data_IF_840478143587
#
_entry.id   IF_840478143587
#
_cell.length_a   1.000
_cell.length_b   1.000
_cell.length_c   1.000
_cell.angle_alpha   90.00
_cell.angle_beta   90.00
_cell.angle_gamma   90.00
#
_symmetry.space_group_name_H-M   'P 1'
#
loop_
_entity.id
_entity.type
_entity.pdbx_description
1 polymer ?
#
# COMPACT_ATOMS: atom_id res chain seq x y z
N UNK A 1 17.16 2.39 31.62
CA UNK A 1 18.36 3.53 30.47
C UNK A 1 18.22 2.89 29.15
N UNK A 2 17.11 2.89 28.95
CA UNK A 2 17.14 2.81 26.46
C UNK A 2 18.11 3.56 25.76
N UNK A 3 18.84 3.08 25.31
CA UNK A 3 20.07 3.28 24.79
C UNK A 3 19.16 3.86 23.11
N UNK A 4 19.57 5.21 22.28
CA UNK A 4 18.95 5.89 21.31
C UNK A 4 19.23 4.87 19.97
N UNK A 5 18.53 4.31 19.35
CA UNK A 5 18.80 3.55 17.76
C UNK A 5 18.71 5.03 17.25
N UNK A 6 19.73 5.12 16.79
CA UNK A 6 20.99 5.56 15.55
C UNK A 6 20.33 5.19 14.35
N UNK A 7 19.98 5.61 13.49
CA UNK A 7 19.87 5.29 12.25
C UNK A 7 21.05 5.08 11.43
N UNK A 8 21.08 3.64 11.30
CA UNK A 8 22.05 3.07 9.67
C UNK A 8 22.54 1.83 9.88
N UNK A 9 22.03 0.96 9.20
CA UNK A 9 22.11 -0.57 8.48
C UNK A 9 20.93 -1.41 8.49
N UNK A 10 20.20 -1.24 7.69
CA UNK A 10 19.19 -2.46 7.46
C UNK A 10 19.55 -4.16 7.74
N UNK A 11 20.00 -4.03 8.81
CA UNK A 11 20.18 -5.76 8.94
C UNK A 11 18.77 -5.85 9.08
N UNK A 12 18.41 -6.68 8.18
CA UNK A 12 16.71 -7.33 7.94
C UNK A 12 16.76 -8.08 9.34
N UNK A 13 15.54 -7.63 10.02
CA UNK A 13 15.08 -8.35 11.63
C UNK A 13 14.63 -9.48 11.20
N UNK A 14 14.84 -10.69 11.55
CA UNK A 14 14.27 -11.84 10.94
C UNK A 14 13.30 -12.38 12.65
N UNK A 15 12.36 -12.38 11.87
CA UNK A 15 11.17 -12.63 13.16
C UNK A 15 11.21 -14.55 13.32
N UNK A 16 11.20 -14.90 14.66
CA UNK A 16 11.74 -16.47 14.50
C UNK A 16 10.73 -16.50 15.92
N UNK A 17 9.61 -17.13 15.40
CA UNK A 17 8.75 -17.94 16.58
C UNK A 17 8.46 -19.01 16.80
N UNK A 18 8.07 -20.03 17.93
CA UNK A 18 8.21 -21.10 18.16
C UNK A 18 6.51 -21.26 17.85
N UNK A 19 5.72 -20.16 18.41
CA UNK A 19 4.34 -20.52 18.51
C UNK A 19 3.77 -19.44 18.00
N UNK A 20 2.81 -19.41 17.03
CA UNK A 20 1.82 -18.62 16.61
C UNK A 20 1.20 -17.51 17.59
N UNK A 21 0.53 -18.04 19.10
CA UNK A 21 0.72 -16.53 20.13
C UNK A 21 1.67 -16.16 20.29
N UNK A 22 2.79 -16.22 20.25
CA UNK A 22 3.93 -15.77 20.45
C UNK A 22 4.47 -14.62 19.31
N UNK A 23 3.56 -14.83 17.83
CA UNK A 23 4.18 -13.96 17.13
C UNK A 23 2.94 -12.93 16.64
N UNK A 24 1.64 -13.55 17.13
CA UNK A 24 0.40 -12.41 17.44
C UNK A 24 0.62 -12.11 18.39
N UNK A 25 1.41 -11.97 19.58
CA UNK A 25 1.79 -10.85 20.63
C UNK A 25 2.74 -9.86 20.06
N UNK A 26 3.49 -10.41 19.37
CA UNK A 26 4.84 -9.95 18.39
C UNK A 26 3.89 -8.29 17.32
N UNK A 27 2.43 -8.83 16.80
CA UNK A 27 1.95 -7.68 16.28
C UNK A 27 0.97 -6.82 16.90
N UNK A 28 0.48 -7.22 17.97
CA UNK A 28 0.01 -6.73 19.04
C UNK A 28 1.07 -5.10 19.41
N UNK A 29 2.39 -5.95 19.68
CA UNK A 29 3.24 -4.66 20.17
C UNK A 29 3.65 -3.44 19.54
N UNK A 30 4.31 -4.51 17.86
CA UNK A 30 4.30 -3.01 17.10
C UNK A 30 3.36 -2.06 16.74
N UNK A 31 2.11 -2.68 16.66
CA UNK A 31 0.62 -1.92 16.48
C UNK A 31 0.73 -1.02 17.40
N UNK A 32 1.09 -1.44 19.00
CA UNK A 32 1.05 -0.71 19.90
C UNK A 32 2.19 0.53 19.79
N UNK A 33 3.57 0.60 19.59
CA UNK A 33 4.34 1.45 19.04
C UNK A 33 4.25 2.27 18.11
N UNK A 34 3.31 1.69 16.76
CA UNK A 34 2.88 2.62 16.29
C UNK A 34 1.55 3.48 16.45
N UNK A 35 1.25 2.96 17.60
CA UNK A 35 -0.26 4.20 17.69
C UNK A 35 0.52 5.26 18.95
N UNK A 36 1.57 4.83 19.53
CA UNK A 36 2.37 6.22 19.78
C UNK A 36 2.50 7.47 18.91
N UNK A 37 3.29 6.98 17.88
CA UNK A 37 4.02 7.67 16.63
C UNK A 37 3.39 8.64 15.84
N UNK A 38 2.25 9.54 16.59
CA UNK A 38 1.63 10.79 16.34
C UNK A 38 2.69 11.64 15.35
N UNK A 39 3.60 12.20 15.74
CA UNK A 39 4.73 12.92 14.99
C UNK A 39 5.66 12.10 13.92
N UNK A 40 5.70 10.72 14.14
CA UNK A 40 6.49 9.99 12.61
C UNK A 40 6.06 10.88 11.78
N UNK A 41 7.70 11.14 11.12
CA UNK A 41 7.72 11.22 9.60
C UNK A 41 6.78 10.30 8.37
N UNK A 42 6.63 10.75 7.13
CA UNK A 42 6.54 9.37 6.26
C UNK A 42 7.30 8.26 6.22
N UNK A 43 8.73 8.44 6.29
CA UNK A 43 9.82 7.60 6.03
C UNK A 43 9.91 6.68 7.26
N UNK A 44 9.40 7.03 8.29
CA UNK A 44 9.39 6.47 9.75
C UNK A 44 8.34 5.45 9.43
N UNK A 45 7.18 6.13 9.02
CA UNK A 45 5.98 5.37 8.99
C UNK A 45 6.13 4.21 7.82
N UNK A 46 7.13 4.78 6.56
CA UNK A 46 7.40 3.47 6.08
C UNK A 46 8.24 2.35 6.33
N UNK A 47 9.21 2.69 7.40
CA UNK A 47 10.04 1.63 7.97
C UNK A 47 9.09 0.79 9.20
N UNK A 48 8.14 1.65 9.61
CA UNK A 48 7.31 0.45 10.09
C UNK A 48 6.46 -0.84 9.50
N UNK A 49 6.15 0.20 8.24
CA UNK A 49 5.25 -0.84 7.74
C UNK A 49 6.16 -2.05 7.08
N UNK A 50 7.44 -1.73 6.90
CA UNK A 50 8.26 -2.68 6.89
C UNK A 50 8.82 -3.66 7.47
N UNK A 51 8.51 -3.67 8.82
CA UNK A 51 8.51 -4.28 10.09
C UNK A 51 7.77 -5.09 10.16
N UNK A 52 6.28 -4.06 9.64
CA UNK A 52 5.42 -5.03 9.82
C UNK A 52 5.14 -6.28 8.90
N UNK A 53 5.28 -5.88 7.71
CA UNK A 53 5.33 -6.58 6.87
C UNK A 53 6.03 -8.00 6.96
N UNK A 54 7.81 -7.45 7.61
CA UNK A 54 8.02 -9.39 7.88
C UNK A 54 7.71 -9.48 8.81
N UNK A 55 7.35 -9.32 10.40
CA UNK A 55 6.26 -10.31 11.14
C UNK A 55 5.39 -10.43 10.85
N UNK A 56 4.48 -9.69 10.00
CA UNK A 56 2.93 -10.27 9.09
C UNK A 56 3.41 -11.95 8.81
N UNK A 57 4.57 -11.76 7.72
CA UNK A 57 4.82 -13.04 6.72
C UNK A 57 5.52 -14.03 7.60
N UNK A 58 6.29 -14.15 8.31
CA UNK A 58 7.04 -14.51 9.81
C UNK A 58 5.47 -15.67 10.27
N UNK A 59 4.85 -14.49 10.47
CA UNK A 59 3.57 -15.10 11.58
C UNK A 59 2.47 -16.08 10.81
N UNK A 60 2.25 -15.46 9.55
CA UNK A 60 1.13 -16.24 8.52
C UNK A 60 1.67 -17.28 8.43
N UNK A 61 3.32 -17.59 8.01
CA UNK A 61 3.98 -18.58 7.70
C UNK A 61 3.85 -19.86 8.82
N UNK A 62 3.86 -19.48 9.97
CA UNK A 62 3.92 -20.63 11.08
C UNK A 62 2.69 -21.05 11.46
N UNK A 63 1.31 -19.68 11.36
CA UNK A 63 0.38 -20.18 11.43
C UNK A 63 -0.15 -21.21 9.91
N UNK A 64 0.49 -20.97 8.82
CA UNK A 64 0.06 -22.08 7.95
C UNK A 64 1.24 -23.26 8.25
N UNK A 65 2.21 -23.56 8.69
CA UNK A 65 2.90 -24.38 9.18
C UNK A 65 2.10 -25.26 10.05
N UNK A 66 1.71 -24.82 11.29
CA UNK A 66 1.00 -25.21 12.46
C UNK A 66 -0.37 -25.62 11.97
N UNK A 67 -0.69 -25.32 11.08
CA UNK A 67 -2.35 -25.42 10.60
C UNK A 67 -3.35 -25.03 11.55
N UNK A 68 -2.76 -23.23 12.24
CA UNK A 68 -3.55 -23.05 13.12
C UNK A 68 -4.58 -21.77 12.46
N UNK A 69 -4.24 -21.92 11.02
CA UNK A 69 -5.24 -20.99 10.29
C UNK A 69 -6.36 -22.13 10.11
N UNK A 70 -6.65 -23.26 10.20
CA UNK A 70 -7.50 -24.26 9.60
C UNK A 70 -8.43 -24.67 11.03
N UNK A 71 -6.89 -24.99 12.24
CA UNK A 71 -7.51 -25.79 13.44
C UNK A 71 -8.11 -23.96 14.69
N UNK A 72 -7.45 -23.30 14.96
CA UNK A 72 -7.77 -22.69 15.28
C UNK A 72 -8.36 -20.86 15.15
N UNK A 73 -9.98 -21.24 15.23
CA UNK A 73 -10.49 -19.43 14.32
C UNK A 73 -10.34 -18.67 15.24
N UNK A 74 -9.80 -18.78 16.82
CA UNK A 74 -9.85 -17.21 17.34
C UNK A 74 -8.33 -17.04 17.53
N UNK A 75 -7.23 -17.67 17.04
CA UNK A 75 -6.15 -17.17 16.73
C UNK A 75 -6.08 -16.59 15.75
N UNK A 76 -6.31 -17.23 14.72
CA UNK A 76 -7.14 -16.51 13.04
C UNK A 76 -7.49 -15.12 12.93
N UNK A 77 -8.93 -15.23 13.57
CA UNK A 77 -9.67 -13.97 13.58
C UNK A 77 -8.85 -12.51 14.56
N UNK A 78 -7.46 -12.96 15.50
CA UNK A 78 -6.82 -12.67 16.30
C UNK A 78 -5.90 -11.47 15.59
N UNK A 79 -5.22 -12.44 14.68
CA UNK A 79 -4.42 -11.76 13.67
C UNK A 79 -4.97 -11.49 12.41
N UNK A 80 -5.99 -11.30 11.73
CA UNK A 80 -6.43 -10.73 11.00
C UNK A 80 -6.91 -8.74 11.54
N UNK A 81 -7.51 -9.69 13.18
CA UNK A 81 -7.85 -8.17 13.63
C UNK A 81 -7.15 -6.83 13.74
N UNK A 82 -5.74 -7.76 14.18
CA UNK A 82 -4.42 -6.68 14.60
C UNK A 82 -4.03 -6.41 12.78
N UNK A 83 -4.15 -7.38 12.29
CA UNK A 83 -3.28 -6.75 10.79
C UNK A 83 -4.41 -5.70 10.26
N UNK A 84 -5.69 -5.62 10.59
CA UNK A 84 -6.23 -4.88 10.25
C UNK A 84 -6.37 -3.21 11.34
N UNK A 85 -6.33 -3.30 12.33
CA UNK A 85 -5.91 -2.35 13.14
C UNK A 85 -4.82 -1.94 12.68
N UNK A 86 -3.09 -2.59 12.45
CA UNK A 86 -1.92 -2.00 12.20
C UNK A 86 -2.34 -0.83 10.84
N UNK A 87 -3.56 -1.69 9.80
CA UNK A 87 -3.50 -0.62 8.33
C UNK A 87 -4.34 0.64 8.65
N UNK A 88 -5.42 0.61 9.57
CA UNK A 88 -6.17 1.75 10.25
C UNK A 88 -5.24 2.21 10.95
N UNK A 89 -4.17 2.14 11.24
CA UNK A 89 -3.33 3.35 11.94
C UNK A 89 -3.05 3.91 11.52
N UNK A 90 -1.78 3.21 10.38
CA UNK A 90 -0.78 3.72 9.20
C UNK A 90 -1.59 4.66 8.85
N UNK A 91 -2.80 4.41 8.10
CA UNK A 91 -3.64 4.84 7.31
C UNK A 91 -3.87 6.56 7.87
N UNK A 92 -4.33 6.51 9.18
CA UNK A 92 -4.81 7.82 9.94
C UNK A 92 -3.48 8.43 10.33
N UNK A 93 -2.40 7.64 10.45
CA UNK A 93 -1.35 8.95 10.76
C UNK A 93 -0.53 9.73 9.49
N UNK A 94 -0.93 8.77 8.75
CA UNK A 94 -0.21 9.47 7.09
C UNK A 94 -1.53 10.21 6.79
N UNK A 95 -2.64 10.41 6.73
CA UNK A 95 -3.89 11.50 6.18
C UNK A 95 -3.64 12.62 7.12
N UNK A 96 -3.18 12.26 8.49
CA UNK A 96 -2.89 13.58 9.06
C UNK A 96 -2.10 14.41 8.66
N UNK A 97 -1.40 13.99 8.52
CA UNK A 97 0.09 14.53 7.51
C UNK A 97 -0.04 15.12 6.34
N UNK A 98 -1.16 15.20 5.71
CA UNK A 98 -1.45 15.98 4.04
C UNK A 98 -0.50 15.07 3.54
N UNK A 99 -0.63 14.07 3.36
CA UNK A 99 0.81 13.03 2.42
C UNK A 99 0.37 13.57 1.18
N UNK A 100 1.09 13.56 0.28
CA UNK A 100 0.93 13.47 -1.59
C UNK A 100 0.85 12.52 -1.83
N UNK A 101 0.48 12.48 -3.20
CA UNK A 101 0.37 11.18 -3.95
C UNK A 101 1.74 10.26 -3.50
N UNK A 102 2.68 10.49 -4.06
CA UNK A 102 4.46 9.87 -3.94
C UNK A 102 4.27 9.70 -2.48
N UNK A 103 3.68 10.30 -1.60
CA UNK A 103 4.09 9.51 -0.13
C UNK A 103 2.80 8.43 0.41
N UNK A 104 2.02 8.51 -0.23
CA UNK A 104 0.89 7.09 -0.53
C UNK A 104 1.71 6.10 -1.42
N UNK A 105 2.41 6.26 -2.25
CA UNK A 105 2.75 5.30 -2.80
C UNK A 105 3.80 5.04 -1.87
N UNK A 106 5.17 5.51 -1.66
CA UNK A 106 5.73 5.09 -0.62
C UNK A 106 5.01 4.07 0.08
N UNK A 107 4.50 4.28 0.93
CA UNK A 107 3.82 3.40 1.84
C UNK A 107 3.25 2.10 1.66
N UNK A 108 2.98 2.47 0.09
CA UNK A 108 2.06 0.70 -0.32
C UNK A 108 3.77 -0.06 -1.42
N UNK A 109 4.35 0.61 -1.59
CA UNK A 109 5.45 -0.52 -2.40
C UNK A 109 6.54 -0.69 -1.34
N UNK A 110 6.64 -0.40 0.02
CA UNK A 110 7.28 -1.14 0.71
C UNK A 110 7.05 -2.76 0.93
N UNK A 111 7.80 -3.55 0.39
CA UNK A 111 7.73 -5.12 0.38
C UNK A 111 8.57 -5.80 1.42
N UNK A 112 8.16 -6.64 1.94
CA UNK A 112 9.08 -7.83 2.52
C UNK A 112 9.93 -9.09 2.05
N UNK A 113 11.29 -8.42 1.83
CA UNK A 113 11.92 -9.79 0.83
C UNK A 113 11.25 -11.40 1.39
N UNK A 114 10.76 -11.76 2.82
CA UNK A 114 10.07 -12.68 2.64
C UNK A 114 8.85 -13.21 2.08
N UNK A 115 7.59 -11.94 1.59
CA UNK A 115 6.74 -12.07 0.83
C UNK A 115 7.08 -12.51 -0.50
N UNK A 116 8.12 -11.86 -1.08
CA UNK A 116 8.91 -12.41 -2.26
C UNK A 116 8.76 -13.68 -2.46
N UNK A 117 9.77 -13.98 -1.59
CA UNK A 117 10.00 -15.51 -1.25
C UNK A 117 9.28 -16.68 -1.53
N UNK A 118 8.13 -16.22 -0.62
CA UNK A 118 6.54 -16.94 0.18
C UNK A 118 5.84 -17.01 -1.65
N UNK A 119 5.36 -15.70 -2.58
CA UNK A 119 4.92 -15.64 -3.26
C UNK A 119 5.57 -16.50 -4.96
N UNK A 120 6.98 -16.29 -4.43
CA UNK A 120 8.05 -17.19 -5.51
C UNK A 120 8.11 -18.52 -5.62
N UNK A 121 7.31 -19.30 -4.47
CA UNK A 121 7.20 -20.72 -4.25
C UNK A 121 6.32 -21.79 -5.02
N UNK A 122 6.27 -22.67 -5.53
CA UNK A 122 5.29 -23.43 -5.83
C UNK A 122 3.58 -23.46 -5.81
N UNK A 123 3.57 -23.51 -4.05
CA UNK A 123 2.45 -23.52 -3.63
C UNK A 123 1.73 -22.30 -4.10
N UNK A 124 1.98 -20.86 -3.98
CA UNK A 124 1.66 -19.87 -4.25
C UNK A 124 1.88 -19.69 -6.39
N UNK A 125 2.15 -20.49 -6.96
CA UNK A 125 2.20 -20.39 -8.27
C UNK A 125 1.00 -19.39 -8.65
N UNK A 126 -0.41 -20.02 -8.57
CA UNK A 126 -1.65 -19.63 -8.95
C UNK A 126 -1.93 -18.41 -8.80
N UNK A 127 -1.49 -18.21 -7.04
CA UNK A 127 -1.93 -16.40 -6.47
C UNK A 127 -0.60 -15.59 -7.11
N UNK A 128 0.55 -15.83 -7.57
CA UNK A 128 1.65 -15.16 -8.19
C UNK A 128 0.99 -14.88 -9.58
N UNK A 129 0.58 -15.32 -10.57
CA UNK A 129 0.03 -15.62 -11.50
C UNK A 129 -0.90 -14.23 -11.87
N UNK A 130 -2.25 -14.25 -10.82
CA UNK A 130 -3.13 -13.22 -10.81
C UNK A 130 -2.56 -12.17 -10.36
N UNK A 131 -1.69 -12.30 -9.10
CA UNK A 131 -1.41 -10.53 -8.94
C UNK A 131 -0.68 -10.24 -10.33
N UNK A 132 0.13 -10.88 -10.91
CA UNK A 132 0.74 -10.43 -12.41
C UNK A 132 0.54 -10.12 -13.10
N UNK A 133 -0.59 -10.59 -13.56
CA UNK A 133 -1.92 -10.66 -14.70
C UNK A 133 -2.44 -8.80 -14.05
N UNK A 134 -2.64 -9.18 -12.70
CA UNK A 134 -3.73 -8.07 -12.09
C UNK A 134 -2.85 -6.38 -12.27
N UNK A 135 -1.94 -6.64 -11.71
CA UNK A 135 -0.94 -5.58 -12.10
C UNK A 135 -0.81 -4.98 -13.28
N UNK A 136 -0.63 -5.66 -14.56
CA UNK A 136 -0.21 -5.58 -15.79
C UNK A 136 -1.26 -4.92 -16.13
N UNK A 137 -2.63 -5.37 -16.07
CA UNK A 137 -3.94 -4.52 -16.32
C UNK A 137 -4.28 -3.36 -16.26
N UNK A 138 -4.47 -3.35 -14.62
CA UNK A 138 -4.53 -1.93 -14.19
C UNK A 138 -3.39 -0.64 -14.29
N UNK A 139 -2.07 -1.04 -14.44
CA UNK A 139 -0.96 -0.06 -15.03
C UNK A 139 -1.13 0.23 -15.96
N UNK A 140 -0.98 -0.82 -17.07
CA UNK A 140 -1.44 -0.70 -18.42
C UNK A 140 -2.60 0.29 -19.13
N UNK A 141 -3.58 0.37 -18.29
CA UNK A 141 -5.03 0.49 -18.12
C UNK A 141 -4.78 2.32 -17.86
N UNK A 142 -4.06 2.42 -16.72
CA UNK A 142 -3.81 4.08 -16.70
C UNK A 142 -2.81 4.51 -17.24
N UNK A 143 -1.42 3.85 -17.75
CA UNK A 143 -0.88 4.93 -18.60
C UNK A 143 -1.31 4.55 -19.74
N UNK A 144 -2.43 4.11 -20.69
CA UNK A 144 -3.11 4.29 -21.76
C UNK A 144 -3.70 5.83 -21.55
N UNK A 145 -4.41 5.73 -20.25
CA UNK A 145 -4.98 6.97 -19.92
C UNK A 145 -4.03 8.18 -19.12
N UNK A 146 -3.08 8.22 -19.15
CA UNK A 146 -1.80 9.11 -18.63
C UNK A 146 -1.70 9.56 -20.17
N UNK A 147 -1.43 8.49 -21.37
CA UNK A 147 -0.67 8.77 -22.79
C UNK A 147 -1.63 10.11 -23.32
N UNK A 148 -2.97 9.31 -23.54
CA UNK A 148 -3.87 10.20 -23.93
C UNK A 148 -4.25 11.64 -23.73
N UNK A 149 -4.21 11.50 -22.37
CA UNK A 149 -4.51 12.52 -21.28
C UNK A 149 -2.78 13.75 -22.14
N UNK A 150 -1.99 13.45 -21.68
CA UNK A 150 -0.59 14.18 -22.27
C UNK A 150 -1.14 14.25 -23.65
N UNK A 151 -1.02 13.73 -24.65
CA UNK A 151 -1.22 13.68 -25.98
C UNK A 151 -2.63 15.12 -26.58
N UNK A 152 -3.14 15.40 -25.17
CA UNK A 152 -4.48 16.46 -25.26
C UNK A 152 -5.44 15.85 -26.00
N UNK A 153 -6.09 14.88 -26.17
CA UNK A 153 -7.26 14.21 -26.62
C UNK A 153 -8.49 14.88 -26.00
N UNK A 154 -9.59 15.08 -27.04
CA UNK A 154 -10.56 15.62 -26.34
C UNK A 154 -11.45 14.88 -25.42
N UNK A 155 -11.93 14.82 -24.11
CA UNK A 155 -12.70 13.22 -23.38
C UNK A 155 -14.18 14.17 -23.55
N UNK A 156 -15.05 13.23 -23.93
CA UNK A 156 -16.58 12.82 -23.40
C UNK A 156 -16.55 13.50 -21.80
N UNK A 157 -18.21 12.91 -21.39
CA UNK A 157 -17.78 13.12 -19.95
C UNK A 157 -18.35 11.33 -19.86
N UNK A 158 -18.41 10.49 -20.65
CA UNK A 158 -18.22 9.06 -19.81
C UNK A 158 -16.74 8.67 -19.60
N UNK A 159 -15.74 9.47 -20.69
CA UNK A 159 -14.20 9.17 -21.00
C UNK A 159 -14.17 9.59 -19.62
N UNK A 160 -14.10 11.04 -19.10
CA UNK A 160 -13.65 11.75 -18.36
C UNK A 160 -14.25 10.55 -16.95
N UNK A 161 -15.18 10.35 -16.71
CA UNK A 161 -15.29 8.93 -15.66
C UNK A 161 -14.33 8.44 -15.31
N UNK A 162 -14.36 7.76 -16.68
CA UNK A 162 -13.67 5.99 -17.02
C UNK A 162 -12.54 6.54 -16.61
N UNK A 163 -11.69 8.10 -16.77
CA UNK A 163 -10.42 8.16 -17.01
C UNK A 163 -9.84 8.23 -15.36
N UNK A 164 -10.87 9.03 -14.75
CA UNK A 164 -10.59 9.16 -13.47
C UNK A 164 -10.53 8.43 -12.30
N UNK A 165 -11.60 7.12 -12.63
CA UNK A 165 -10.97 5.93 -12.42
C UNK A 165 -10.17 4.65 -12.53
N UNK A 166 -9.74 5.10 -13.81
CA UNK A 166 -8.61 3.95 -14.17
C UNK A 166 -7.47 4.89 -13.69
N UNK A 167 -7.54 5.98 -13.51
CA UNK A 167 -6.10 6.83 -12.99
C UNK A 167 -6.05 6.97 -11.11
N UNK A 168 -7.05 6.10 -10.71
CA UNK A 168 -6.86 6.38 -9.19
C UNK A 168 -7.19 4.44 -9.17
N UNK A 169 -7.24 4.15 -9.70
CA UNK A 169 -7.66 2.71 -9.72
C UNK A 169 -6.43 1.66 -8.82
N UNK A 170 -5.15 2.02 -9.30
CA UNK A 170 -3.44 1.66 -9.13
C UNK A 170 -3.38 1.88 -7.27
N UNK A 171 -4.19 2.99 -7.07
CA UNK A 171 -3.65 3.35 -5.40
C UNK A 171 -4.90 2.69 -4.85
N UNK A 172 -5.83 2.48 -5.16
CA UNK A 172 -7.15 1.67 -4.37
C UNK A 172 -7.19 0.25 -4.49
N UNK A 173 -6.97 -0.35 -5.60
CA UNK A 173 -7.30 -1.65 -5.45
C UNK A 173 -6.12 -2.72 -5.58
N UNK A 174 -4.76 -2.18 -5.71
CA UNK A 174 -3.20 -3.15 -5.09
C UNK A 174 -3.13 -3.09 -3.57
N UNK A 175 -3.23 -4.49 -3.06
CA UNK A 175 -2.98 -4.78 -2.20
C UNK A 175 -1.54 -4.91 -1.86
N UNK A 176 -1.33 -5.38 -0.58
CA UNK A 176 0.44 -5.50 -0.38
C UNK A 176 1.27 -7.18 -1.36
N UNK A 177 0.33 -7.49 -1.48
CA UNK A 177 0.47 -9.05 -2.46
C UNK A 177 0.55 -8.43 -3.62
N UNK A 178 0.05 -7.56 -4.06
CA UNK A 178 -0.25 -6.76 -5.62
C UNK A 178 1.38 -6.15 -6.14
N UNK A 179 1.31 -5.31 -4.82
CA UNK A 179 2.54 -4.12 -4.55
C UNK A 179 4.06 -5.20 -4.57
N UNK A 180 3.85 -6.35 -3.80
CA UNK A 180 5.22 -7.51 -3.95
C UNK A 180 5.39 -7.59 -4.85
N UNK A 181 5.01 -7.80 -6.12
CA UNK A 181 4.66 -8.67 -7.48
C UNK A 181 5.16 -7.54 -8.52
N UNK A 182 4.95 -6.44 -8.40
CA UNK A 182 5.77 -5.40 -8.98
C UNK A 182 7.04 -5.40 -9.49
N UNK A 183 7.37 -5.09 -10.99
CA UNK A 183 8.28 -5.32 -11.72
C UNK A 183 9.22 -3.92 -11.30
N UNK A 184 10.81 -3.83 -11.01
CA UNK A 184 10.80 -2.13 -11.02
C UNK A 184 10.33 -1.15 -12.13
N UNK A 185 9.80 -1.63 -13.32
CA UNK A 185 9.77 -0.74 -14.35
C UNK A 185 7.74 -0.73 -13.95
N UNK A 186 7.65 -1.32 -13.26
CA UNK A 186 5.82 -0.71 -12.89
C UNK A 186 5.98 -0.27 -11.62
N UNK A 187 7.31 -0.56 -10.90
CA UNK A 187 6.89 0.24 -9.66
C UNK A 187 7.50 1.89 -10.38
N UNK A 188 8.14 2.06 -11.29
CA UNK A 188 8.63 3.45 -12.06
C UNK A 188 7.52 4.18 -12.46
N UNK A 189 6.61 2.95 -12.86
CA UNK A 189 5.31 3.86 -13.51
C UNK A 189 4.55 4.32 -12.70
N UNK A 190 4.29 3.75 -11.76
CA UNK A 190 3.27 3.63 -10.24
C UNK A 190 3.76 5.52 -9.50
N UNK A 191 5.21 5.02 -9.39
CA UNK A 191 5.63 6.17 -8.78
C UNK A 191 5.27 7.66 -10.23
N UNK A 192 5.52 7.53 -10.99
CA UNK A 192 5.58 8.62 -12.31
C UNK A 192 4.01 8.84 -12.36
N UNK A 193 3.11 8.03 -12.42
CA UNK A 193 1.60 8.06 -12.18
C UNK A 193 1.03 8.53 -11.07
N UNK A 194 1.87 8.27 -9.92
CA UNK A 194 1.35 9.17 -8.76
C UNK A 194 1.49 10.72 -8.30
N UNK A 195 2.79 11.15 -9.11
CA UNK A 195 3.55 12.45 -9.27
C UNK A 195 2.61 13.17 -10.48
N UNK A 196 2.20 12.78 -11.06
CA UNK A 196 1.38 13.37 -12.42
C UNK A 196 0.18 13.54 -11.90
N UNK A 197 -0.59 12.46 -10.96
CA UNK A 197 -1.98 12.27 -11.07
C UNK A 197 -2.74 13.64 -10.76
N UNK A 198 -2.50 14.37 -9.74
CA UNK A 198 -2.71 15.68 -10.06
C UNK A 198 -3.48 16.87 -11.03
N UNK A 199 -2.63 16.87 -11.87
CA UNK A 199 -2.74 17.04 -12.83
C UNK A 199 -3.59 16.82 -14.23
N UNK A 200 -3.50 15.07 -14.21
CA UNK A 200 -4.22 14.52 -14.86
C UNK A 200 -5.67 14.29 -14.68
N UNK A 201 -5.83 14.69 -13.02
CA UNK A 201 -7.13 14.80 -13.19
C UNK A 201 -8.09 15.83 -13.09
N UNK A 202 -6.95 17.24 -13.09
CA UNK A 202 -7.28 18.50 -13.35
C UNK A 202 -8.38 18.55 -14.79
N UNK A 203 -7.12 17.34 -15.85
CA UNK A 203 -7.29 17.60 -17.17
C UNK A 203 -8.60 16.42 -17.22
N UNK A 204 -8.75 15.47 -16.19
CA UNK A 204 -10.28 14.92 -16.47
C UNK A 204 -11.55 15.98 -16.44
N UNK A 205 -11.20 16.90 -15.31
CA UNK A 205 -12.09 17.77 -14.76
C UNK A 205 -12.30 19.19 -15.97
N UNK A 206 -11.79 18.82 -17.05
CA UNK A 206 -11.81 19.99 -18.29
C UNK A 206 -10.75 21.57 -18.07
N UNK A 207 -9.71 21.20 -17.07
CA UNK A 207 -8.96 22.20 -16.71
C UNK A 207 -7.52 21.27 -18.22
N UNK A 208 -6.51 22.31 -18.01
CA UNK A 208 -5.77 22.83 -19.02
C UNK A 208 -4.39 21.76 -18.08
N UNK A 209 -3.87 20.42 -18.42
CA UNK A 209 -3.10 19.94 -17.71
C UNK A 209 -1.75 20.65 -17.78
N UNK A 210 -1.50 21.78 -18.14
CA UNK A 210 0.11 22.73 -17.76
C UNK A 210 0.24 23.62 -16.56
N UNK A 211 -1.36 23.85 -16.64
CA UNK A 211 -1.65 25.16 -15.49
C UNK A 211 -2.37 24.80 -14.34
N UNK A 212 -2.31 23.59 -13.49
CA UNK A 212 -3.24 23.08 -12.70
C UNK A 212 -2.54 24.35 -11.78
N UNK A 213 -3.48 24.75 -10.95
CA UNK A 213 -2.66 25.73 -10.01
C UNK A 213 -2.32 24.86 -8.23
N UNK A 214 -1.11 24.85 -7.87
CA UNK A 214 -0.76 23.88 -6.91
C UNK A 214 -1.58 24.00 -5.50
N UNK A 215 -2.37 24.70 -5.02
CA UNK A 215 -3.55 24.61 -4.18
C UNK A 215 -4.72 23.19 -4.77
N UNK A 216 -5.26 23.31 -5.74
CA UNK A 216 -5.55 22.35 -6.77
C UNK A 216 -5.33 20.86 -6.24
N UNK A 217 -3.74 21.07 -6.43
CA UNK A 217 -3.64 20.07 -6.52
C UNK A 217 -3.48 19.11 -5.02
N UNK A 218 -2.91 20.50 -3.92
CA UNK A 218 -2.83 19.83 -2.85
C UNK A 218 -4.51 19.47 -2.44
N UNK A 219 -5.42 20.13 -2.75
CA UNK A 219 -6.60 20.11 -2.62
C UNK A 219 -7.16 18.58 -3.37
N UNK A 220 -6.64 17.93 -4.33
CA UNK A 220 -6.81 16.87 -4.85
C UNK A 220 -6.19 15.43 -4.26
N UNK A 221 -4.87 15.80 -3.54
CA UNK A 221 -3.94 14.98 -2.92
C UNK A 221 -4.83 14.63 -1.61
N UNK A 222 -5.50 15.63 -0.92
CA UNK A 222 -6.39 15.38 0.48
C UNK A 222 -7.59 14.72 0.02
N UNK A 223 -8.25 15.21 -1.17
CA UNK A 223 -9.05 14.16 -1.63
C UNK A 223 -9.19 12.93 -1.92
N UNK A 224 -8.27 12.26 -2.22
CA UNK A 224 -7.63 10.92 -2.69
C UNK A 224 -7.19 10.33 -1.31
N UNK A 225 -6.40 11.02 -0.89
CA UNK A 225 -6.13 10.78 0.46
C UNK A 225 -7.42 9.93 1.13
N UNK A 226 -8.11 11.25 1.14
CA UNK A 226 -9.37 10.29 2.04
C UNK A 226 -10.12 9.64 1.08
N UNK A 227 -10.29 10.06 -0.14
CA UNK A 227 -10.88 8.31 -0.62
C UNK A 227 -10.41 7.28 -0.98
N UNK A 228 -8.74 7.20 -0.88
CA UNK A 228 -8.36 6.03 -0.15
C UNK A 228 -8.76 5.18 1.09
N UNK A 229 -8.79 6.09 2.26
CA UNK A 229 -9.50 5.57 3.20
C UNK A 229 -10.47 5.43 2.86
N UNK A 230 -11.40 5.91 2.71
CA UNK A 230 -13.01 5.28 2.24
C UNK A 230 -12.99 4.37 1.50
N UNK A 231 -12.18 3.57 0.61
CA UNK A 231 -12.18 2.51 -0.32
C UNK A 231 -11.24 1.76 0.89
N UNK A 232 -10.59 1.63 1.43
CA UNK A 232 -9.38 1.10 2.30
C UNK A 232 -10.33 0.19 3.45
N UNK A 233 -11.10 1.84 4.36
CA UNK A 233 -11.89 1.06 5.05
C UNK A 233 -13.20 -0.40 4.87
N UNK A 234 -13.63 0.63 3.49
CA UNK A 234 -14.76 -0.11 3.13
C UNK A 234 -13.95 -2.16 2.46
N UNK A 235 -13.15 -2.02 2.41
CA UNK A 235 -12.25 -3.28 2.10
C UNK A 235 -12.32 -4.35 3.26
N UNK A 236 -11.92 -3.51 4.82
CA UNK A 236 -11.74 -3.91 5.94
C UNK A 236 -13.32 -4.24 6.73
N UNK A 237 -14.79 -3.43 6.35
CA UNK A 237 -15.72 -3.27 6.61
C UNK A 237 -16.24 -4.62 6.08
#
# INVERSE_FOLDING_TARGET
>A
MIAGLTACNSKKQKFEFDHAQEAIAACHQELATVKDQKDATIDELVARINIWQELQDSTLTLMVRDSTLQNDARLASEFFAVTDSFRMVITRLALAKQCSMADVVKLKVGTSASRKAMLASDEFRSARQYYLDFNRRILQSAETCRNDIKAQKPLDAKQSANYRWLLIQPFLAMDNYATAMLTPQQEQMLTHLAEELPMLLAYVDGKDYAHSPKSETEKLSSVLSEYFLKCYLKSVL
#
